data_IF_361536474463
#
_entry.id   IF_361536474463
#
_cell.length_a   1.000
_cell.length_b   1.000
_cell.length_c   1.000
_cell.angle_alpha   90.00
_cell.angle_beta   90.00
_cell.angle_gamma   90.00
#
_symmetry.space_group_name_H-M   'P 1'
#
loop_
_entity.id
_entity.type
_entity.pdbx_description
1 polymer ?
#
# COMPACT_ATOMS: atom_id res chain seq x y z
N UNK A 1 12.91 -43.03 -17.25
CA UNK A 1 11.94 -42.11 -16.05
C UNK A 1 13.15 -40.89 -16.25
N UNK A 2 13.03 -40.02 -16.05
CA UNK A 2 13.26 -38.43 -15.82
C UNK A 2 12.15 -37.38 -16.47
N UNK A 3 11.51 -37.08 -15.44
CA UNK A 3 10.37 -36.28 -15.88
C UNK A 3 11.21 -34.80 -15.97
N UNK A 4 10.39 -33.74 -17.17
CA UNK A 4 11.24 -32.79 -17.23
C UNK A 4 10.54 -31.76 -16.46
N UNK A 5 11.07 -31.20 -15.37
CA UNK A 5 10.54 -30.09 -14.16
C UNK A 5 11.76 -29.44 -14.02
N UNK A 6 12.10 -29.16 -15.82
CA UNK A 6 12.45 -27.22 -15.34
C UNK A 6 11.91 -26.04 -15.92
N UNK A 7 10.12 -26.47 -15.56
CA UNK A 7 9.41 -25.39 -15.63
C UNK A 7 9.29 -24.75 -14.82
N UNK A 8 9.30 -24.95 -13.18
CA UNK A 8 9.09 -24.44 -12.26
C UNK A 8 10.44 -23.60 -11.70
N UNK A 9 10.91 -23.72 -12.12
CA UNK A 9 12.69 -23.01 -11.34
C UNK A 9 12.03 -21.33 -11.28
N UNK A 10 12.51 -21.15 -10.41
CA UNK A 10 12.71 -19.71 -10.29
C UNK A 10 11.13 -18.78 -10.17
N UNK A 11 10.05 -19.89 -9.61
CA UNK A 11 9.10 -19.17 -8.68
C UNK A 11 8.70 -19.13 -7.35
N UNK A 12 8.38 -18.12 -6.66
CA UNK A 12 8.32 -17.74 -5.56
C UNK A 12 7.26 -17.50 -5.06
N UNK A 13 6.47 -18.12 -3.96
CA UNK A 13 5.83 -17.61 -3.31
C UNK A 13 5.63 -15.85 -2.87
N UNK A 14 5.04 -15.26 -2.94
CA UNK A 14 5.04 -13.36 -2.50
C UNK A 14 3.48 -13.33 -1.56
N UNK A 15 3.65 -13.28 -0.20
CA UNK A 15 2.47 -12.65 0.76
C UNK A 15 2.68 -11.14 1.08
N UNK A 16 1.37 -10.39 0.54
CA UNK A 16 0.96 -9.46 0.53
C UNK A 16 -0.29 -8.64 1.66
N UNK A 17 -0.49 -7.85 2.32
CA UNK A 17 -1.82 -7.16 2.79
C UNK A 17 -2.09 -6.09 1.84
N UNK A 18 -3.32 -6.52 2.08
CA UNK A 18 -4.71 -5.24 1.07
C UNK A 18 -5.01 -4.22 2.50
N UNK A 19 -4.93 -3.39 1.51
CA UNK A 19 -5.12 -2.30 2.76
C UNK A 19 -6.47 -1.67 2.56
N UNK A 20 -7.41 -1.18 3.52
CA UNK A 20 -8.12 -0.12 3.14
C UNK A 20 -7.96 1.52 3.19
N UNK A 21 -8.92 2.09 2.94
CA UNK A 21 -9.00 3.65 3.01
C UNK A 21 -7.81 4.09 3.94
N UNK A 22 -8.53 3.66 4.68
CA UNK A 22 -7.69 4.27 5.79
C UNK A 22 -6.15 3.68 6.62
N UNK A 23 -6.03 3.00 5.39
CA UNK A 23 -4.18 2.14 5.43
C UNK A 23 -4.37 0.76 6.50
N UNK A 24 -5.92 -0.08 6.98
CA UNK A 24 -5.39 -0.59 7.45
C UNK A 24 -5.15 -1.98 6.97
N UNK A 25 -4.80 -3.17 7.32
CA UNK A 25 -4.43 -4.14 6.62
C UNK A 25 -5.84 -4.92 6.60
N UNK A 26 -6.65 -5.27 6.09
CA UNK A 26 -7.88 -6.20 5.91
C UNK A 26 -7.89 -7.45 5.11
N UNK A 27 -7.00 -8.17 4.27
CA UNK A 27 -6.78 -9.27 3.99
C UNK A 27 -5.69 -9.22 3.90
N UNK A 28 -5.33 -10.62 3.71
CA UNK A 28 -3.51 -10.95 3.33
C UNK A 28 -4.07 -12.07 2.38
N UNK A 29 -2.97 -12.38 0.85
CA UNK A 29 -2.91 -12.92 -0.20
C UNK A 29 -1.83 -13.50 -0.23
N UNK A 30 -1.80 -14.63 -0.80
CA UNK A 30 -0.44 -15.38 -1.40
C UNK A 30 -0.57 -15.50 -2.60
N UNK A 31 0.68 -15.40 -3.12
CA UNK A 31 0.25 -15.25 -4.87
C UNK A 31 1.76 -16.32 -5.18
N UNK A 32 1.54 -17.02 -6.30
CA UNK A 32 2.71 -17.99 -6.35
C UNK A 32 3.39 -17.08 -7.95
N UNK A 33 4.36 -16.23 -8.18
CA UNK A 33 5.19 -15.88 -9.01
C UNK A 33 6.33 -16.03 -9.70
N UNK A 34 6.56 -15.42 -10.64
CA UNK A 34 7.98 -15.62 -11.37
C UNK A 34 8.86 -14.55 -11.58
N UNK A 35 9.93 -14.30 -10.20
CA UNK A 35 10.48 -12.79 -10.62
C UNK A 35 10.63 -12.32 -11.48
N UNK A 36 11.28 -12.82 -12.73
CA UNK A 36 11.78 -12.25 -14.13
C UNK A 36 11.15 -10.94 -14.64
N UNK A 37 9.69 -11.08 -14.12
CA UNK A 37 9.09 -10.54 -15.21
C UNK A 37 8.34 -9.07 -13.82
N UNK A 38 8.86 -8.72 -12.48
CA UNK A 38 8.42 -7.92 -11.41
C UNK A 38 8.97 -7.30 -11.56
N UNK A 39 8.15 -5.85 -11.60
CA UNK A 39 9.47 -4.57 -11.41
C UNK A 39 8.52 -4.07 -9.95
N UNK A 40 9.52 -3.67 -8.83
CA UNK A 40 9.02 -2.95 -7.75
C UNK A 40 8.39 -1.49 -7.89
N UNK A 41 6.95 -1.48 -7.65
CA UNK A 41 6.49 0.11 -8.15
C UNK A 41 7.45 0.76 -6.45
N UNK A 42 7.67 1.94 -6.15
CA UNK A 42 8.17 2.65 -5.09
C UNK A 42 7.07 3.06 -4.88
N UNK A 43 7.22 3.09 -3.47
CA UNK A 43 5.93 3.68 -2.49
C UNK A 43 5.52 5.24 -3.04
N UNK A 44 4.23 5.05 -3.09
CA UNK A 44 3.59 6.41 -3.56
C UNK A 44 3.50 7.05 -1.69
N UNK A 45 4.36 7.54 -1.53
CA UNK A 45 4.29 8.85 -0.41
C UNK A 45 3.35 9.76 -1.04
N UNK A 46 2.20 8.86 0.09
CA UNK A 46 0.95 9.98 0.15
C UNK A 46 1.63 11.43 0.78
N UNK A 47 1.52 12.63 -0.37
CA UNK A 47 1.63 13.65 -0.10
C UNK A 47 1.19 14.07 1.34
N UNK A 48 1.29 14.26 2.43
CA UNK A 48 0.49 14.95 3.71
C UNK A 48 0.81 16.47 3.29
N UNK A 49 -1.03 16.74 2.92
CA UNK A 49 -1.56 18.20 2.34
C UNK A 49 -1.11 18.66 3.59
N UNK A 50 -0.28 20.26 3.33
CA UNK A 50 -0.25 21.08 4.87
C UNK A 50 -1.73 21.35 5.23
N UNK A 51 -2.58 21.17 6.38
CA UNK A 51 -3.63 21.66 7.29
C UNK A 51 -3.42 23.29 7.12
N UNK A 52 -3.94 23.64 6.14
CA UNK A 52 -3.96 25.03 6.28
C UNK A 52 -4.12 25.26 8.04
N UNK A 53 -3.14 26.49 8.33
CA UNK A 53 -3.44 27.11 9.51
C UNK A 53 -4.78 27.74 9.83
N UNK A 54 -5.45 27.15 10.81
CA UNK A 54 -6.73 28.00 11.53
C UNK A 54 -7.48 28.85 10.62
N UNK A 55 -8.31 28.52 10.42
CA UNK A 55 -9.55 30.05 10.50
C UNK A 55 -9.73 29.75 11.81
N UNK A 56 -9.16 30.33 12.05
CA UNK A 56 -9.19 30.85 13.76
C UNK A 56 -10.70 31.60 13.83
N UNK A 57 -11.88 30.96 14.27
CA UNK A 57 -12.78 31.26 14.45
C UNK A 57 -12.80 33.26 15.43
N UNK A 58 -13.16 33.95 14.76
CA UNK A 58 -13.41 35.19 15.49
C UNK A 58 -14.70 34.90 16.29
N UNK A 59 -14.74 34.79 17.12
CA UNK A 59 -16.32 34.94 18.39
C UNK A 59 -15.71 36.30 18.76
N UNK A 60 -17.01 36.72 17.78
CA UNK A 60 -17.22 38.69 18.02
C UNK A 60 -17.53 37.79 19.88
N UNK A 61 -17.01 38.90 21.05
CA UNK A 61 -17.46 38.54 21.86
C UNK A 61 -17.97 40.88 21.90
N UNK A 62 -19.62 40.20 22.32
CA UNK A 62 -20.30 41.32 22.28
C UNK A 62 -19.93 41.57 24.02
N UNK A 63 -19.73 42.76 23.89
CA UNK A 63 -19.46 43.57 25.15
C UNK A 63 -21.00 44.50 25.41
N UNK A 64 -21.68 44.20 27.00
CA UNK A 64 -22.76 44.85 27.36
C UNK A 64 -22.10 46.12 27.64
#
# INVERSE_FOLDING_TARGET
>A
MHKDWILYDGWIWLDGYQLNAKGDAVAQRSIFVRPAGLVLQPPTVAVRRPRPPGSASSRHRVCF
#
